data_IF_408177576384
#
_entry.id   IF_408177576384
#
_cell.length_a   1.000
_cell.length_b   1.000
_cell.length_c   1.000
_cell.angle_alpha   90.00
_cell.angle_beta   90.00
_cell.angle_gamma   90.00
#
_symmetry.space_group_name_H-M   'P 1'
#
loop_
_entity.id
_entity.type
_entity.pdbx_description
1 polymer ?
#
# COMPACT_ATOMS: atom_id res chain seq x y z
N UNK A 1 -10.47 -45.46 26.47
CA UNK A 1 -12.24 -46.10 25.88
C UNK A 1 -11.88 -45.24 24.28
N UNK A 2 -12.25 -46.13 23.43
CA UNK A 2 -12.28 -45.87 22.27
C UNK A 2 -13.36 -45.64 21.54
N UNK A 3 -13.73 -44.59 20.79
CA UNK A 3 -14.58 -43.35 20.16
C UNK A 3 -15.28 -43.72 19.11
N UNK A 4 -16.52 -43.73 18.52
CA UNK A 4 -17.12 -43.66 17.20
C UNK A 4 -16.80 -42.40 16.68
N UNK A 5 -17.27 -42.58 15.26
CA UNK A 5 -17.20 -40.80 14.20
C UNK A 5 -18.06 -39.86 15.26
N UNK A 6 -18.71 -40.32 15.57
CA UNK A 6 -20.06 -39.35 15.69
C UNK A 6 -19.30 -38.75 17.23
N UNK A 7 -19.02 -39.51 17.98
CA UNK A 7 -18.71 -39.16 19.35
C UNK A 7 -17.51 -37.95 19.06
N UNK A 8 -16.31 -38.63 18.35
CA UNK A 8 -15.55 -37.39 17.66
C UNK A 8 -15.96 -36.53 17.63
N UNK A 9 -16.64 -36.38 16.48
CA UNK A 9 -17.53 -35.02 15.54
C UNK A 9 -18.54 -34.38 16.76
N UNK A 10 -18.75 -34.66 17.59
CA UNK A 10 -19.15 -33.94 18.67
C UNK A 10 -18.29 -33.42 20.00
N UNK A 11 -17.85 -34.43 19.80
CA UNK A 11 -16.29 -33.45 21.48
C UNK A 11 -15.35 -33.07 20.91
N UNK A 12 -15.01 -32.73 19.23
CA UNK A 12 -14.41 -31.99 18.68
C UNK A 12 -14.65 -30.78 18.07
N UNK A 13 -16.39 -31.13 17.48
CA UNK A 13 -16.95 -30.47 16.77
C UNK A 13 -16.63 -30.12 15.39
N UNK A 14 -16.55 -31.05 14.63
CA UNK A 14 -15.62 -31.13 13.54
C UNK A 14 -16.60 -32.29 12.73
N UNK A 15 -16.60 -32.40 11.40
CA UNK A 15 -17.40 -32.80 10.62
C UNK A 15 -16.94 -34.22 10.20
N UNK A 16 -17.35 -35.46 10.02
CA UNK A 16 -17.34 -36.68 9.89
C UNK A 16 -16.06 -36.46 8.42
N UNK A 17 -16.28 -35.77 7.42
CA UNK A 17 -15.93 -35.42 6.22
C UNK A 17 -14.56 -34.77 6.61
N UNK A 18 -14.16 -33.82 7.55
CA UNK A 18 -12.88 -33.31 8.40
C UNK A 18 -12.01 -34.76 8.74
N UNK A 19 -12.81 -35.76 9.50
CA UNK A 19 -11.89 -37.24 9.50
C UNK A 19 -12.09 -37.89 9.17
N UNK A 20 -12.73 -38.42 7.74
CA UNK A 20 -12.49 -38.53 6.63
C UNK A 20 -11.16 -37.96 5.41
N UNK A 21 -10.98 -36.95 5.45
CA UNK A 21 -10.03 -35.86 5.32
C UNK A 21 -8.56 -36.49 5.77
N UNK A 22 -8.57 -36.49 7.23
CA UNK A 22 -7.26 -36.81 7.68
C UNK A 22 -6.66 -37.81 7.46
N UNK A 23 -7.44 -39.16 7.76
CA UNK A 23 -7.34 -40.77 7.39
C UNK A 23 -6.77 -40.83 5.73
N UNK A 24 -7.52 -39.72 4.70
CA UNK A 24 -7.53 -40.34 3.13
C UNK A 24 -5.80 -39.02 3.50
N UNK A 25 -5.60 -38.46 3.98
CA UNK A 25 -4.22 -37.09 3.97
C UNK A 25 -3.54 -38.13 4.59
N UNK A 26 -3.51 -39.21 5.61
CA UNK A 26 -2.55 -40.16 6.36
C UNK A 26 -1.95 -39.58 7.45
N UNK A 27 -2.68 -38.58 8.09
CA UNK A 27 -2.51 -37.94 9.30
C UNK A 27 -2.63 -38.99 10.45
N UNK A 28 -4.43 -39.30 10.37
CA UNK A 28 -4.63 -39.98 11.33
C UNK A 28 -5.17 -42.14 10.76
N UNK A 29 -4.83 -42.48 11.94
CA UNK A 29 -5.19 -44.06 10.66
C UNK A 29 -6.11 -45.11 12.34
N UNK A 30 -7.13 -44.57 12.48
CA UNK A 30 -8.04 -45.09 13.34
C UNK A 30 -8.08 -46.74 13.44
N UNK A 31 -8.85 -47.54 14.21
CA UNK A 31 -8.79 -48.66 13.84
C UNK A 31 -10.24 -49.06 13.52
N UNK A 32 -10.60 -50.47 13.44
CA UNK A 32 -11.61 -50.64 12.61
C UNK A 32 -12.72 -51.63 13.67
N UNK A 33 -13.95 -51.71 13.85
CA UNK A 33 -14.47 -52.49 14.76
C UNK A 33 -14.68 -54.15 13.68
N UNK A 34 -15.57 -54.80 14.35
CA UNK A 34 -16.10 -56.59 13.63
C UNK A 34 -16.84 -55.33 12.69
N UNK A 35 -17.62 -54.66 12.60
CA UNK A 35 -18.84 -54.13 11.61
C UNK A 35 -17.79 -52.94 10.49
N UNK A 36 -16.62 -52.83 10.87
CA UNK A 36 -16.25 -51.98 9.42
C UNK A 36 -15.95 -50.77 10.00
N UNK A 37 -16.61 -49.98 11.11
CA UNK A 37 -16.77 -48.63 11.75
C UNK A 37 -15.52 -48.12 12.12
N UNK A 38 -15.37 -46.91 12.04
CA UNK A 38 -13.58 -46.24 12.63
C UNK A 38 -14.26 -46.03 14.31
N UNK A 39 -12.84 -46.67 14.29
CA UNK A 39 -12.75 -46.85 16.17
C UNK A 39 -11.35 -46.15 16.53
N UNK A 40 -11.67 -44.95 17.19
CA UNK A 40 -10.15 -43.62 17.65
C UNK A 40 -10.74 -44.11 18.76
N UNK A 41 -8.90 -44.74 19.00
CA UNK A 41 -8.72 -44.46 20.42
C UNK A 41 -8.01 -42.65 20.98
N UNK A 42 -7.48 -42.86 22.49
CA UNK A 42 -6.97 -41.54 23.22
C UNK A 42 -5.97 -40.99 22.16
N UNK A 43 -4.95 -42.06 21.52
CA UNK A 43 -3.75 -41.32 20.26
C UNK A 43 -4.33 -40.39 18.99
N UNK A 44 -5.37 -41.31 18.29
CA UNK A 44 -5.59 -40.55 17.29
C UNK A 44 -6.37 -39.23 17.70
N UNK A 45 -7.41 -39.00 19.22
CA UNK A 45 -7.89 -37.84 19.44
C UNK A 45 -6.65 -37.21 19.70
N UNK A 46 -6.09 -37.30 20.34
CA UNK A 46 -4.77 -36.36 20.58
C UNK A 46 -4.63 -35.58 19.31
N UNK A 47 -3.96 -36.48 18.61
CA UNK A 47 -3.37 -36.21 17.04
C UNK A 47 -4.30 -35.42 16.17
N UNK A 48 -5.08 -35.74 16.28
CA UNK A 48 -6.55 -34.82 15.29
C UNK A 48 -6.40 -33.58 16.21
N UNK A 49 -6.65 -33.53 17.60
CA UNK A 49 -6.46 -32.28 18.24
C UNK A 49 -5.57 -31.09 17.80
N UNK A 50 -4.35 -31.95 18.11
CA UNK A 50 -3.36 -31.14 17.59
C UNK A 50 -2.89 -31.16 16.03
N UNK A 51 -3.51 -31.53 15.01
CA UNK A 51 -3.44 -31.51 13.71
C UNK A 51 -4.58 -30.06 13.81
N UNK A 52 -6.00 -29.77 14.55
CA UNK A 52 -6.91 -29.01 14.43
C UNK A 52 -6.49 -27.59 14.83
N UNK A 53 -5.47 -27.65 16.35
CA UNK A 53 -4.66 -26.45 16.89
C UNK A 53 -3.66 -25.99 15.49
N UNK A 54 -3.16 -27.02 14.72
CA UNK A 54 -1.75 -25.76 13.97
C UNK A 54 -2.56 -25.47 12.95
N UNK A 55 -4.40 -26.23 12.33
CA UNK A 55 -5.02 -25.27 11.04
C UNK A 55 -5.83 -24.14 11.51
N UNK A 56 -6.10 -24.10 12.95
CA UNK A 56 -6.21 -22.59 13.57
C UNK A 56 -5.15 -21.24 13.45
N UNK A 57 -3.59 -22.09 13.29
CA UNK A 57 -2.79 -21.18 12.75
C UNK A 57 -2.52 -20.58 11.43
N UNK A 58 -3.69 -21.73 10.57
CA UNK A 58 -3.23 -21.34 9.31
C UNK A 58 -1.93 -22.42 8.73
N UNK A 59 -1.46 -23.44 9.24
CA UNK A 59 -0.68 -24.28 8.93
C UNK A 59 -0.96 -25.49 8.07
N UNK A 60 -0.60 -25.60 6.89
CA UNK A 60 -0.96 -26.47 5.95
C UNK A 60 -0.80 -27.96 6.18
N UNK A 61 -1.84 -28.49 5.31
CA UNK A 61 -2.22 -30.21 5.78
C UNK A 61 -0.25 -30.76 5.22
N UNK A 62 0.16 -30.01 3.63
CA UNK A 62 1.64 -30.36 3.65
C UNK A 62 2.88 -30.31 4.46
N UNK A 63 2.56 -28.85 5.51
CA UNK A 63 3.58 -28.75 6.51
C UNK A 63 3.29 -29.65 7.94
N UNK A 64 1.95 -29.80 7.98
CA UNK A 64 1.40 -31.05 9.05
C UNK A 64 1.94 -31.99 8.88
N UNK A 65 1.33 -32.70 8.16
CA UNK A 65 2.41 -34.03 7.58
C UNK A 65 3.99 -33.79 7.58
N UNK A 66 4.92 -32.95 7.44
CA UNK A 66 6.23 -32.77 7.65
C UNK A 66 6.29 -32.70 9.29
N UNK A 67 5.91 -31.59 9.98
CA UNK A 67 5.82 -32.02 11.37
C UNK A 67 5.86 -33.47 12.14
N UNK A 68 4.81 -33.91 11.52
CA UNK A 68 4.14 -35.17 11.98
C UNK A 68 5.56 -36.44 11.60
N UNK A 69 5.65 -36.17 11.07
CA UNK A 69 7.34 -37.28 10.07
C UNK A 69 8.44 -36.48 11.05
N UNK A 70 8.21 -35.66 11.93
CA UNK A 70 9.70 -35.41 12.50
C UNK A 70 10.68 -34.41 10.99
N UNK A 71 10.39 -34.22 9.84
CA UNK A 71 10.98 -33.39 9.13
C UNK A 71 10.95 -32.00 9.45
N UNK A 72 10.09 -31.34 9.84
CA UNK A 72 10.22 -29.99 10.65
C UNK A 72 9.95 -29.96 12.05
N UNK A 73 10.31 -28.89 12.12
CA UNK A 73 9.83 -28.78 13.71
C UNK A 73 8.83 -27.51 13.18
N UNK A 74 8.10 -27.66 14.31
CA UNK A 74 6.89 -26.77 14.69
C UNK A 74 7.13 -25.39 15.17
N UNK A 75 8.25 -25.12 15.90
CA UNK A 75 8.98 -23.91 15.98
C UNK A 75 8.75 -23.08 14.60
N UNK A 76 10.06 -23.93 14.08
CA UNK A 76 10.38 -23.29 12.64
C UNK A 76 9.57 -22.69 11.68
N UNK A 77 8.28 -23.87 11.85
CA UNK A 77 6.99 -23.37 10.89
C UNK A 77 6.60 -22.31 11.22
N UNK A 78 6.16 -22.15 12.44
CA UNK A 78 5.40 -21.02 13.06
C UNK A 78 6.17 -20.11 12.93
N UNK A 79 7.46 -20.03 13.31
CA UNK A 79 8.53 -18.16 12.89
C UNK A 79 8.79 -17.85 11.69
N UNK A 80 8.22 -18.90 10.91
CA UNK A 80 8.31 -18.33 9.20
C UNK A 80 6.97 -18.03 9.14
N UNK A 81 5.64 -18.49 9.88
CA UNK A 81 4.62 -18.14 9.58
C UNK A 81 4.67 -16.77 10.33
N UNK A 82 4.98 -16.27 11.12
CA UNK A 82 4.75 -14.75 11.85
C UNK A 82 6.00 -13.78 11.00
N UNK A 83 6.96 -14.17 10.32
CA UNK A 83 7.63 -13.27 9.60
C UNK A 83 6.68 -13.13 8.21
N UNK A 84 6.14 -14.21 7.99
CA UNK A 84 5.15 -13.77 6.79
C UNK A 84 4.24 -13.31 6.77
N UNK A 85 3.73 -12.90 7.88
CA UNK A 85 2.76 -12.00 8.25
C UNK A 85 3.14 -10.98 8.84
N UNK A 86 4.23 -10.58 9.34
CA UNK A 86 4.89 -9.30 9.77
C UNK A 86 5.19 -8.65 7.97
N UNK A 87 5.64 -9.42 7.24
CA UNK A 87 6.06 -8.49 6.02
C UNK A 87 4.47 -8.83 4.97
N UNK A 88 3.52 -9.54 5.28
CA UNK A 88 2.06 -8.94 4.82
C UNK A 88 1.62 -7.64 5.26
N UNK A 89 1.74 -7.70 6.85
CA UNK A 89 1.06 -6.25 7.06
C UNK A 89 1.85 -5.24 6.86
N UNK A 90 3.29 -5.45 6.36
CA UNK A 90 4.09 -4.21 5.84
C UNK A 90 3.69 -3.86 4.20
N UNK A 91 3.59 -4.79 3.70
CA UNK A 91 3.04 -4.49 2.22
C UNK A 91 1.55 -4.09 2.20
N UNK A 92 0.60 -4.82 2.83
CA UNK A 92 -0.90 -4.08 3.06
C UNK A 92 -0.48 -2.29 3.40
N UNK A 93 0.64 -2.13 4.15
CA UNK A 93 0.73 -1.00 4.79
C UNK A 93 1.18 0.28 3.56
N UNK A 94 1.67 -0.51 2.59
CA UNK A 94 2.50 0.54 1.65
C UNK A 94 1.26 0.38 0.17
N UNK A 95 0.33 -0.90 0.11
CA UNK A 95 -0.87 -0.70 -0.46
C UNK A 95 -1.80 0.36 -0.09
N UNK A 96 -2.40 0.46 1.19
CA UNK A 96 -2.64 1.41 1.82
C UNK A 96 -2.14 2.85 1.76
N UNK A 97 -1.09 3.43 1.95
CA UNK A 97 -0.51 4.60 1.78
C UNK A 97 -0.64 5.25 0.37
N UNK A 98 -0.20 3.78 -0.59
CA UNK A 98 -0.71 4.02 -2.48
C UNK A 98 -2.14 4.42 -2.50
N UNK A 99 -3.12 3.73 -2.01
CA UNK A 99 -4.48 4.10 -2.09
C UNK A 99 -5.01 5.33 -1.59
N UNK A 100 -4.21 5.94 -0.31
CA UNK A 100 -4.50 7.11 0.42
C UNK A 100 -3.67 7.69 -0.94
N UNK A 101 -2.40 7.80 -1.32
CA UNK A 101 -2.11 8.70 -2.08
C UNK A 101 -2.80 9.04 -3.09
N UNK A 102 -3.31 8.04 -3.95
CA UNK A 102 -4.38 8.32 -5.13
C UNK A 102 -5.58 8.67 -4.93
N UNK A 103 -6.25 8.83 -3.85
CA UNK A 103 -7.64 8.87 -3.53
C UNK A 103 -7.54 10.39 -2.83
N UNK A 104 -5.95 10.47 -1.87
CA UNK A 104 -5.93 11.87 -0.98
C UNK A 104 -5.45 13.20 -2.13
N UNK A 105 -4.84 12.77 -3.32
CA UNK A 105 -4.46 14.07 -3.85
C UNK A 105 -5.77 14.96 -4.64
N UNK A 106 -5.83 16.03 -4.10
CA UNK A 106 -6.79 16.88 -4.45
C UNK A 106 -6.23 17.67 -5.19
N UNK A 107 -6.72 17.91 -6.46
CA UNK A 107 -6.11 18.88 -7.54
C UNK A 107 -6.55 20.00 -7.29
N UNK A 108 -5.40 20.66 -6.82
CA UNK A 108 -5.56 22.46 -5.94
C UNK A 108 -5.09 23.41 -6.93
N UNK A 109 -6.01 24.50 -6.73
CA UNK A 109 -4.94 25.64 -7.40
C UNK A 109 -3.96 25.85 -6.22
N UNK A 110 -3.35 26.73 -6.33
CA UNK A 110 -2.84 27.45 -5.27
C UNK A 110 -2.42 28.52 -5.34
N UNK A 111 -2.57 29.59 -3.91
CA UNK A 111 -2.38 31.00 -4.09
C UNK A 111 -1.09 31.21 -3.19
N UNK A 112 -0.43 32.36 -3.04
CA UNK A 112 0.94 32.43 -1.98
C UNK A 112 0.68 33.73 -2.06
N UNK A 113 0.34 34.06 -0.44
CA UNK A 113 -0.21 35.44 -0.06
C UNK A 113 -1.41 35.86 -0.95
N UNK A 114 -0.70 37.00 -1.98
CA UNK A 114 -1.49 38.04 -2.79
C UNK A 114 -1.44 37.43 -4.06
N UNK A 115 -0.66 36.68 -4.67
CA UNK A 115 -0.92 35.90 -6.22
C UNK A 115 -1.51 34.39 -6.31
N UNK A 116 -2.28 34.71 -7.07
CA UNK A 116 -3.23 33.73 -7.52
C UNK A 116 -2.96 32.75 -8.69
N UNK A 117 -2.69 31.76 -8.73
CA UNK A 117 -3.44 31.03 -10.05
C UNK A 117 -4.59 30.70 -10.24
N UNK A 118 -5.01 31.32 -11.61
CA UNK A 118 -6.05 31.45 -12.54
C UNK A 118 -6.24 30.01 -13.77
N UNK A 119 -7.74 29.90 -13.31
CA UNK A 119 -8.47 28.81 -14.30
C UNK A 119 -9.73 28.20 -14.02
N UNK A 120 -10.33 26.80 -13.99
CA UNK A 120 -11.40 26.54 -13.95
C UNK A 120 -11.51 26.05 -12.50
N UNK A 121 -11.05 25.06 -11.88
CA UNK A 121 -10.81 24.43 -10.72
C UNK A 121 -11.29 25.20 -9.59
N UNK A 122 -12.17 24.45 -8.98
CA UNK A 122 -12.74 25.59 -7.24
C UNK A 122 -12.16 25.78 -6.63
N UNK A 123 -10.97 24.40 -6.29
CA UNK A 123 -10.57 23.96 -4.92
C UNK A 123 -9.13 24.60 -4.66
N UNK A 124 -9.00 25.94 -3.87
CA UNK A 124 -7.48 26.15 -3.83
C UNK A 124 -6.65 26.26 -2.16
N UNK A 125 -5.35 25.91 -2.68
CA UNK A 125 -4.74 25.54 -1.34
C UNK A 125 -4.34 26.91 -1.24
N UNK A 126 -4.04 27.74 0.05
CA UNK A 126 -3.45 29.32 0.62
C UNK A 126 -1.88 28.78 1.49
N UNK A 127 -0.93 29.36 1.51
CA UNK A 127 0.03 29.54 1.87
C UNK A 127 0.48 30.96 2.31
N UNK A 128 -0.42 31.17 3.04
CA UNK A 128 -0.04 32.11 4.21
C UNK A 128 1.05 32.25 5.09
N UNK A 129 1.36 33.35 5.52
CA UNK A 129 3.15 33.47 6.12
C UNK A 129 3.71 32.32 7.34
N UNK A 130 2.28 32.18 8.18
CA UNK A 130 2.33 31.70 9.10
C UNK A 130 1.64 29.78 9.33
N UNK A 131 0.77 29.55 8.17
CA UNK A 131 -0.05 28.62 8.24
C UNK A 131 -0.50 28.07 6.64
N UNK A 132 -1.17 26.91 6.46
CA UNK A 132 -1.38 26.32 5.02
C UNK A 132 -3.04 26.18 5.40
N UNK A 133 -3.87 26.52 4.29
CA UNK A 133 -5.22 26.67 4.55
C UNK A 133 -5.42 26.13 3.33
N UNK A 134 -6.78 25.24 3.51
CA UNK A 134 -7.49 24.32 2.50
C UNK A 134 -9.36 24.08 2.66
N UNK A 135 -9.79 24.93 2.24
CA UNK A 135 -11.18 24.96 2.65
C UNK A 135 -11.32 25.29 4.15
N UNK A 136 -11.62 24.45 5.08
CA UNK A 136 -11.92 24.91 6.46
C UNK A 136 -10.79 24.73 7.29
N UNK A 137 -9.96 23.65 6.86
CA UNK A 137 -8.70 23.05 7.26
C UNK A 137 -7.51 24.41 7.48
N UNK A 138 -7.10 24.21 8.76
CA UNK A 138 -5.89 25.05 8.96
C UNK A 138 -4.69 23.98 9.14
N UNK A 139 -3.87 24.39 8.81
CA UNK A 139 -2.63 23.61 9.01
C UNK A 139 -1.04 25.06 9.69
N UNK A 140 -1.07 24.66 11.05
CA UNK A 140 0.18 26.03 11.10
C UNK A 140 1.53 25.05 10.81
N UNK A 141 2.25 25.81 10.06
CA UNK A 141 3.58 25.54 9.85
C UNK A 141 4.80 24.87 11.02
N UNK A 142 4.11 25.41 12.04
CA UNK A 142 4.48 24.76 13.30
C UNK A 142 4.32 22.88 13.67
N UNK A 143 3.52 22.66 12.96
CA UNK A 143 2.75 21.28 13.14
C UNK A 143 3.20 20.63 12.58
N UNK A 144 3.84 21.29 11.19
CA UNK A 144 4.46 19.94 10.07
C UNK A 144 5.41 19.54 10.50
N UNK A 145 6.24 18.12 10.54
CA UNK A 145 7.03 17.91 10.61
C UNK A 145 8.19 18.09 9.09
N UNK A 146 7.04 18.21 8.33
CA UNK A 146 8.31 18.19 6.99
C UNK A 146 6.88 18.21 5.85
N UNK A 147 7.74 18.37 4.41
CA UNK A 147 6.82 18.00 3.61
C UNK A 147 7.34 17.25 2.62
N UNK A 148 6.73 16.43 1.54
CA UNK A 148 7.46 15.56 0.35
C UNK A 148 6.68 16.03 -0.12
N UNK A 149 7.92 16.19 -1.23
CA UNK A 149 7.66 16.70 -2.85
C UNK A 149 7.57 15.45 -3.54
N UNK A 150 7.27 15.45 -4.61
CA UNK A 150 7.25 14.12 -6.20
C UNK A 150 6.46 15.13 -7.32
N UNK A 151 6.35 14.75 -8.26
CA UNK A 151 5.61 14.53 -9.40
C UNK A 151 5.16 13.94 -10.17
N UNK A 152 3.69 13.94 -10.73
CA UNK A 152 3.13 13.60 -11.82
C UNK A 152 2.69 14.12 -12.68
N UNK A 153 2.44 13.32 -14.18
CA UNK A 153 2.20 13.67 -15.17
C UNK A 153 0.46 13.11 -15.80
N UNK A 154 -0.07 14.06 -16.62
CA UNK A 154 -0.83 13.25 -17.17
C UNK A 154 -1.25 13.65 -18.97
N UNK A 155 -2.43 13.09 -19.39
CA UNK A 155 -1.64 13.38 -21.01
C UNK A 155 -3.20 14.59 -20.93
N UNK A 156 -2.79 15.56 -21.38
CA UNK A 156 -3.72 16.48 -22.31
C UNK A 156 -3.64 16.67 -23.66
N UNK A 157 -5.29 17.02 -24.50
CA UNK A 157 -5.56 16.49 -25.61
C UNK A 157 -5.85 18.35 -25.91
N UNK A 158 -4.59 19.00 -26.91
CA UNK A 158 -4.98 20.34 -27.62
C UNK A 158 -5.64 20.00 -28.97
N UNK A 159 -7.12 20.23 -29.25
CA UNK A 159 -7.77 20.06 -30.19
C UNK A 159 -8.19 18.50 -31.02
N UNK A 160 -8.17 17.62 -31.94
CA UNK A 160 -8.80 16.53 -32.14
C UNK A 160 -7.02 15.51 -32.30
N UNK A 161 -6.22 16.35 -32.67
CA UNK A 161 -4.93 15.39 -33.06
C UNK A 161 -3.44 15.30 -32.61
N UNK A 162 -3.84 16.83 -31.14
CA UNK A 162 -2.62 16.44 -30.56
C UNK A 162 -2.13 16.38 -29.14
N UNK A 163 -1.49 15.24 -28.50
CA UNK A 163 -1.17 15.25 -27.28
C UNK A 163 -0.38 16.16 -26.69
N UNK A 164 -0.45 16.09 -25.65
CA UNK A 164 0.80 16.86 -24.65
C UNK A 164 0.69 16.19 -23.36
N UNK A 165 1.71 16.53 -22.49
CA UNK A 165 1.91 16.42 -21.61
C UNK A 165 1.82 17.47 -20.41
N UNK A 166 0.86 16.93 -19.51
CA UNK A 166 0.94 17.88 -18.06
C UNK A 166 1.65 17.44 -16.97
N UNK A 167 2.18 18.74 -16.18
CA UNK A 167 3.30 18.15 -15.23
C UNK A 167 2.26 18.59 -14.01
N UNK A 168 2.45 18.02 -12.97
CA UNK A 168 1.71 18.31 -11.82
C UNK A 168 3.01 17.97 -10.37
N UNK A 169 3.35 19.14 -9.58
CA UNK A 169 3.70 19.12 -8.29
C UNK A 169 2.85 18.33 -7.50
N UNK A 170 3.39 17.06 -7.01
CA UNK A 170 2.53 16.39 -6.01
C UNK A 170 3.42 16.74 -4.10
N UNK A 171 2.50 16.83 -3.46
CA UNK A 171 2.91 17.94 -2.21
C UNK A 171 1.92 16.99 -0.94
N UNK A 172 3.10 16.20 -0.64
CA UNK A 172 2.16 15.88 0.77
C UNK A 172 2.62 16.95 2.22
N UNK A 173 1.88 17.23 2.83
CA UNK A 173 1.77 17.89 4.48
C UNK A 173 1.78 17.42 5.09
N UNK A 174 3.06 16.53 5.83
CA UNK A 174 3.60 15.61 6.92
C UNK A 174 3.43 16.65 8.08
N UNK A 175 2.26 16.39 9.03
CA UNK A 175 2.18 16.45 10.49
C UNK A 175 2.03 15.58 11.26
N UNK A 176 2.19 15.73 12.92
CA UNK A 176 1.97 14.95 13.94
C UNK A 176 1.38 13.61 13.44
N UNK A 177 -0.16 13.75 13.25
CA UNK A 177 -1.03 13.29 13.19
C UNK A 177 -1.64 12.85 11.77
N UNK A 178 -1.56 13.73 11.07
CA UNK A 178 -2.19 13.66 9.53
C UNK A 178 -1.44 13.88 8.80
N UNK A 179 -1.66 13.15 7.61
CA UNK A 179 -0.67 13.87 6.23
C UNK A 179 -1.71 14.29 5.03
N UNK A 180 -1.64 15.87 4.62
CA UNK A 180 -2.75 16.01 3.49
C UNK A 180 -1.59 16.30 2.04
N UNK A 181 -2.30 15.73 1.07
CA UNK A 181 -2.10 15.68 0.23
C UNK A 181 -2.68 16.16 -1.42
N UNK A 182 -1.78 16.85 -1.75
CA UNK A 182 -2.23 17.85 -3.20
C UNK A 182 -1.74 17.43 -4.44
N UNK A 183 -2.12 17.75 -5.51
CA UNK A 183 -1.66 17.87 -6.91
C UNK A 183 -2.01 19.43 -7.70
N UNK A 184 -0.98 19.61 -7.18
CA UNK A 184 -0.80 21.32 -8.33
C UNK A 184 0.00 21.05 -9.31
N UNK A 185 -0.95 21.92 -10.35
CA UNK A 185 -0.30 21.92 -11.56
C UNK A 185 1.12 22.88 -12.05
N UNK A 186 1.79 22.64 -13.25
CA UNK A 186 2.70 22.86 -13.05
C UNK A 186 2.60 24.33 -13.74
N UNK A 187 2.66 25.57 -13.08
CA UNK A 187 1.98 27.16 -13.37
C UNK A 187 3.68 27.78 -12.47
N UNK A 188 3.04 29.11 -12.77
CA UNK A 188 3.93 30.27 -12.42
C UNK A 188 4.27 30.56 -10.81
N UNK A 189 3.06 30.07 -10.52
CA UNK A 189 3.04 30.39 -8.80
C UNK A 189 3.97 29.33 -8.13
N UNK A 190 3.97 28.02 -8.82
CA UNK A 190 4.22 27.15 -7.96
C UNK A 190 5.85 27.29 -7.51
N UNK A 191 6.71 28.49 -8.19
CA UNK A 191 7.78 28.92 -7.69
C UNK A 191 7.78 29.78 -6.31
N UNK A 192 6.83 30.01 -5.83
CA UNK A 192 6.68 31.14 -4.69
C UNK A 192 6.18 29.79 -3.66
N UNK A 193 5.58 29.51 -3.72
CA UNK A 193 5.18 27.39 -3.13
C UNK A 193 6.73 26.92 -2.83
N UNK A 194 7.25 27.15 -3.48
CA UNK A 194 8.77 26.61 -3.16
C UNK A 194 9.60 27.87 -2.01
N UNK A 195 9.45 28.99 -2.31
CA UNK A 195 10.05 29.78 -1.60
C UNK A 195 9.28 30.15 -0.13
N UNK A 196 7.74 29.64 -0.07
CA UNK A 196 7.31 29.09 0.65
C UNK A 196 8.01 28.66 2.09
N UNK A 197 8.04 27.22 1.35
CA UNK A 197 8.49 25.87 2.18
C UNK A 197 10.17 25.61 2.37
N UNK A 198 10.87 25.96 1.48
CA UNK A 198 12.44 26.01 1.37
C UNK A 198 13.12 25.71 2.60
N UNK A 199 12.91 26.58 3.92
CA UNK A 199 13.15 26.46 4.81
C UNK A 199 12.59 25.58 6.15
N UNK A 200 11.89 24.91 5.76
CA UNK A 200 11.49 24.02 6.69
C UNK A 200 12.30 22.36 6.02
N UNK A 201 11.49 21.52 6.81
CA UNK A 201 12.23 19.88 6.60
C UNK A 201 11.57 19.69 5.01
N UNK A 202 12.14 18.86 4.03
CA UNK A 202 11.64 18.64 2.38
C UNK A 202 12.40 17.54 2.31
N UNK A 203 11.59 16.01 2.14
CA UNK A 203 11.83 15.25 1.72
C UNK A 203 11.74 15.39 -0.15
N UNK A 204 12.90 15.53 -1.13
CA UNK A 204 12.59 16.14 -2.12
C UNK A 204 14.08 15.33 -3.28
N UNK A 205 13.36 14.43 -3.68
CA UNK A 205 14.22 12.87 -4.36
C UNK A 205 14.37 13.32 -5.36
N UNK A 206 14.14 14.11 -6.07
CA UNK A 206 13.64 15.04 -7.72
C UNK A 206 14.45 16.37 -8.02
N UNK A 207 14.53 17.22 -6.52
CA UNK A 207 15.39 18.16 -6.58
C UNK A 207 14.66 19.52 -6.88
N UNK A 208 13.01 19.30 -7.07
CA UNK A 208 12.04 19.80 -7.47
C UNK A 208 12.24 21.52 -6.97
N UNK A 209 12.56 22.04 -4.97
CA UNK A 209 12.83 23.03 -5.02
C UNK A 209 13.80 23.92 -5.63
N UNK A 210 15.16 23.40 -5.60
CA UNK A 210 16.17 23.97 -6.83
C UNK A 210 15.67 24.29 -8.11
N UNK A 211 15.56 23.02 -8.44
CA UNK A 211 15.01 23.00 -9.91
C UNK A 211 13.97 24.60 -10.44
N UNK A 212 12.68 24.87 -9.50
CA UNK A 212 11.75 26.11 -9.55
C UNK A 212 12.17 27.20 -9.35
N UNK A 213 13.36 27.27 -8.03
CA UNK A 213 13.80 28.68 -7.49
C UNK A 213 15.19 28.73 -8.48
N UNK A 214 15.77 28.04 -9.60
CA UNK A 214 17.03 28.04 -10.36
C UNK A 214 16.35 28.62 -12.06
N UNK A 215 15.13 27.99 -12.20
CA UNK A 215 14.33 28.15 -13.23
C UNK A 215 13.12 28.71 -13.61
N UNK A 216 12.85 30.24 -13.02
CA UNK A 216 11.90 31.14 -12.90
C UNK A 216 11.66 31.18 -14.47
N UNK A 217 12.13 31.39 -15.69
CA UNK A 217 11.84 30.48 -16.94
C UNK A 217 10.75 29.51 -17.21
N UNK A 218 9.11 30.11 -17.44
CA UNK A 218 8.31 28.51 -17.46
C UNK A 218 8.43 27.48 -18.55
N UNK A 219 8.99 28.22 -19.60
CA UNK A 219 9.10 27.36 -20.77
C UNK A 219 10.93 26.38 -20.75
N UNK A 220 11.79 26.95 -20.01
CA UNK A 220 12.85 26.32 -19.67
C UNK A 220 12.49 24.91 -18.64
N UNK A 221 11.93 25.59 -17.76
CA UNK A 221 11.00 24.91 -16.86
C UNK A 221 10.70 23.74 -17.41
N UNK A 222 9.83 23.94 -17.85
CA UNK A 222 8.52 22.88 -19.00
C UNK A 222 9.82 21.79 -19.64
N UNK A 223 10.51 22.53 -20.94
CA UNK A 223 11.46 21.68 -21.01
C UNK A 223 12.41 20.86 -20.48
N UNK A 224 12.86 21.14 -19.04
CA UNK A 224 13.74 20.64 -18.29
C UNK A 224 12.93 19.39 -17.61
N UNK A 225 11.91 19.81 -16.96
CA UNK A 225 10.77 18.46 -16.54
C UNK A 225 10.66 17.57 -17.71
N UNK A 226 10.28 17.93 -18.94
CA UNK A 226 10.07 17.49 -20.13
C UNK A 226 11.03 16.21 -20.54
N UNK A 227 12.20 16.73 -20.08
CA UNK A 227 13.33 15.68 -20.57
C UNK A 227 13.79 14.79 -19.53
N UNK A 228 13.58 15.25 -18.61
CA UNK A 228 14.02 14.10 -17.60
C UNK A 228 12.96 13.40 -16.40
N UNK A 229 11.73 13.60 -16.91
CA UNK A 229 10.67 13.45 -16.23
C UNK A 229 10.26 11.77 -16.42
N UNK A 230 10.95 10.96 -17.64
CA UNK A 230 10.82 9.81 -17.97
C UNK A 230 11.98 8.92 -16.98
N UNK A 231 13.66 9.35 -16.72
CA UNK A 231 13.47 8.84 -15.62
C UNK A 231 13.27 8.55 -14.57
N UNK A 232 12.85 9.97 -13.89
CA UNK A 232 12.15 9.84 -12.60
C UNK A 232 11.07 8.99 -12.51
N UNK A 233 10.07 8.94 -13.64
CA UNK A 233 8.75 8.13 -13.31
C UNK A 233 9.32 6.49 -13.47
N UNK A 234 10.47 5.91 -14.20
CA UNK A 234 11.23 4.70 -14.03
C UNK A 234 11.88 4.36 -12.59
N UNK A 235 12.40 5.76 -12.04
CA UNK A 235 13.30 5.49 -10.80
C UNK A 235 12.21 5.52 -9.50
N UNK A 236 11.89 6.12 -9.80
CA UNK A 236 10.58 6.72 -8.42
C UNK A 236 9.28 6.25 -8.85
N UNK A 237 9.03 5.26 -9.46
CA UNK A 237 7.87 4.66 -10.09
C UNK A 237 6.50 5.79 -9.74
N UNK A 238 6.80 6.73 -10.68
CA UNK A 238 5.45 8.17 -10.68
C UNK A 238 4.89 7.58 -11.85
N UNK A 239 3.31 8.21 -11.73
CA UNK A 239 2.44 8.06 -12.42
C UNK A 239 3.29 8.99 -14.02
N UNK A 240 2.94 8.15 -14.91
CA UNK A 240 3.86 8.55 -16.48
C UNK A 240 2.69 7.36 -17.46
N UNK A 241 1.51 8.11 -18.20
CA UNK A 241 0.89 7.67 -19.35
C UNK A 241 1.21 7.60 -20.10
N UNK A 242 3.08 7.54 -20.03
CA UNK A 242 3.56 8.17 -21.84
C UNK A 242 4.18 6.75 -22.08
N UNK A 243 3.53 5.67 -21.04
CA UNK A 243 4.88 4.12 -21.06
C UNK A 243 3.24 3.56 -21.79
N UNK A 244 1.88 3.77 -21.47
CA UNK A 244 0.78 3.37 -21.38
C UNK A 244 0.18 3.80 -23.26
N UNK A 245 1.19 4.69 -23.65
CA UNK A 245 0.52 5.07 -25.11
C UNK A 245 1.36 3.99 -26.40
N UNK A 246 2.87 3.68 -25.29
CA UNK A 246 3.64 3.22 -26.09
C UNK A 246 3.48 1.82 -26.11
N UNK A 247 1.95 0.97 -25.73
CA UNK A 247 2.33 -0.30 -25.66
C UNK A 247 0.97 -0.74 -26.60
N UNK A 248 0.66 0.42 -27.44
CA UNK A 248 -0.58 0.11 -28.27
C UNK A 248 0.16 -0.16 -29.38
N UNK A 249 1.20 -1.28 -30.02
CA UNK A 249 1.52 -1.86 -31.42
C UNK A 249 1.57 -3.48 -30.88
#
# INVERSE_FOLDING_TARGET
MDMTTHEVEEMLSITKKTLIYYENEGLVKPARDSNNYRNYNQEDVSRIKFILLLREMDVTIEEIKQIINDKKSIRDVLENKKDMIKKQHLDLENIDERINNYIKRRKVKIAVDHVLDYGTISDRLYFYKDYLQYGQTKINYSDVKYFKLSMSSSIGLMRVLVAHMNYYVDLDVVTQHDTYSFQIMNNEVVYQMMERIKDYSIEDPLGLVDIYLNKRDMVQLNQYINRHFRKWAKEYHLDNPRESILKKE
#
